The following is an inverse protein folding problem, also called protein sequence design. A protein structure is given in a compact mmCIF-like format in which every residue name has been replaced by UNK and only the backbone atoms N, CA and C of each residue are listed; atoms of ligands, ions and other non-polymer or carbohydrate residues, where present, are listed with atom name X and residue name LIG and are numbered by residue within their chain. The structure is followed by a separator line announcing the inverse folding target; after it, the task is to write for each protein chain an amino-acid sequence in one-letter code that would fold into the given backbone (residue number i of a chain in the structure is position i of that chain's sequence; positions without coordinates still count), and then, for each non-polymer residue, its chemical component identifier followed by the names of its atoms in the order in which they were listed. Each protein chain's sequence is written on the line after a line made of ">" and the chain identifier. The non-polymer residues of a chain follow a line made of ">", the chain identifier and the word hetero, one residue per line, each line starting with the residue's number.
data_IF_492114725407
#
_entry.id   IF_492114725407
#
_cell.length_a   1.000
_cell.length_b   1.000
_cell.length_c   1.000
_cell.angle_alpha   90.00
_cell.angle_beta   90.00
_cell.angle_gamma   90.00
#
_symmetry.space_group_name_H-M   'P 1'
#
loop_
_entity.id
_entity.type
_entity.pdbx_description
1 polymer ?
#
# COMPACT_ATOMS: atom_id res chain seq x y z
N UNK A 1 12.35 23.47 -13.75
CA UNK A 1 10.81 22.95 -12.68
C UNK A 1 10.52 21.49 -12.35
N UNK A 2 10.76 20.27 -13.11
CA UNK A 2 10.29 19.04 -13.03
C UNK A 2 11.82 18.83 -12.24
N UNK A 3 12.92 19.07 -12.71
CA UNK A 3 13.96 18.20 -11.54
C UNK A 3 14.08 18.96 -10.54
N UNK A 4 13.52 19.80 -10.42
CA UNK A 4 13.83 20.76 -9.14
C UNK A 4 12.78 20.31 -7.85
N UNK A 5 11.56 19.71 -8.56
CA UNK A 5 11.00 19.25 -7.38
C UNK A 5 10.93 18.08 -6.90
N UNK A 6 11.82 17.12 -7.54
CA UNK A 6 12.56 16.21 -7.47
C UNK A 6 13.61 15.80 -6.25
N UNK A 7 14.38 16.85 -6.66
CA UNK A 7 15.01 16.70 -6.08
C UNK A 7 14.67 17.79 -4.61
N UNK A 8 13.56 18.49 -4.41
CA UNK A 8 13.35 18.96 -3.44
C UNK A 8 12.36 18.38 -2.53
N UNK A 9 11.47 16.91 -2.89
CA UNK A 9 11.27 15.77 -2.37
C UNK A 9 11.93 15.13 -1.72
N UNK A 10 13.19 14.68 -2.56
CA UNK A 10 14.56 13.28 -1.92
C UNK A 10 15.17 14.15 -1.12
N UNK A 11 14.96 15.63 -1.15
CA UNK A 11 15.37 16.96 0.09
C UNK A 11 15.02 16.46 1.27
N UNK A 12 13.35 16.82 1.24
CA UNK A 12 12.82 16.76 2.39
C UNK A 12 12.48 15.32 2.88
N UNK A 13 12.47 14.02 2.22
CA UNK A 13 12.50 13.39 2.87
C UNK A 13 13.81 12.64 3.78
N UNK A 14 15.20 12.76 3.03
CA UNK A 14 16.47 13.18 3.21
C UNK A 14 16.85 13.98 4.73
N UNK A 15 15.94 15.23 4.87
CA UNK A 15 16.11 16.58 5.69
C UNK A 15 15.32 16.09 7.33
N UNK A 16 14.21 15.34 6.51
CA UNK A 16 13.20 14.69 7.35
C UNK A 16 13.93 13.50 8.49
N UNK A 17 14.75 12.47 7.50
CA UNK A 17 15.21 11.43 8.17
C UNK A 17 16.51 11.86 8.82
N UNK A 18 17.06 13.17 8.53
CA UNK A 18 18.37 13.61 8.85
C UNK A 18 18.16 14.67 9.53
N UNK A 19 16.91 15.34 9.52
CA UNK A 19 17.03 15.84 11.17
C UNK A 19 16.23 15.12 12.11
N UNK A 20 15.74 13.77 12.05
CA UNK A 20 15.18 12.86 12.98
C UNK A 20 16.72 12.45 13.40
N UNK A 21 17.69 12.25 12.65
CA UNK A 21 18.94 11.68 13.48
C UNK A 21 19.79 12.63 13.81
N UNK A 22 19.63 14.21 13.66
CA UNK A 22 20.75 14.98 14.12
C UNK A 22 19.55 15.83 15.29
N UNK A 23 18.33 15.43 15.50
CA UNK A 23 17.47 15.38 16.62
C UNK A 23 17.90 14.56 17.92
N UNK A 24 17.98 13.34 17.67
CA UNK A 24 18.96 12.19 18.65
C UNK A 24 20.02 12.32 18.54
N UNK A 25 21.15 13.33 17.76
CA UNK A 25 22.14 13.69 18.35
C UNK A 25 22.39 15.16 19.40
N UNK A 26 21.31 16.14 18.76
CA UNK A 26 21.85 17.20 19.60
C UNK A 26 20.84 17.73 20.69
N UNK A 27 19.80 16.23 21.43
CA UNK A 27 19.72 16.39 22.53
C UNK A 27 21.21 16.12 23.84
N UNK A 28 22.20 15.47 23.18
CA UNK A 28 22.97 15.73 24.23
C UNK A 28 24.29 16.85 24.18
N UNK A 29 23.03 17.83 24.67
CA UNK A 29 23.92 19.17 25.35
C UNK A 29 24.28 18.87 26.80
N UNK A 30 25.41 18.83 26.39
CA UNK A 30 26.51 19.13 28.08
C UNK A 30 25.86 20.24 28.93
N UNK A 31 25.36 19.27 29.78
CA UNK A 31 25.70 20.38 31.05
C UNK A 31 26.65 20.07 31.82
N UNK A 32 27.36 21.18 31.69
CA UNK A 32 28.73 21.46 32.32
C UNK A 32 28.00 21.51 34.09
N UNK A 33 28.94 20.83 34.78
CA UNK A 33 28.82 20.95 36.36
C UNK A 33 29.23 20.11 36.85
N UNK A 34 30.22 19.63 37.65
CA UNK A 34 30.18 18.95 39.24
C UNK A 34 30.72 17.90 39.27
N UNK A 35 32.14 17.56 40.04
CA UNK A 35 33.17 16.62 40.23
C UNK A 35 32.47 16.23 41.00
N UNK A 36 32.55 14.85 40.98
CA UNK A 36 31.49 13.89 42.05
C UNK A 36 31.60 12.11 41.75
N UNK A 37 31.39 12.11 40.28
CA UNK A 37 30.49 10.77 40.09
C UNK A 37 30.99 9.64 38.85
N UNK A 38 32.26 9.23 38.99
CA UNK A 38 32.71 8.54 37.80
C UNK A 38 32.55 6.67 37.90
N UNK A 39 31.98 6.58 38.73
CA UNK A 39 30.64 4.95 38.46
C UNK A 39 29.11 5.25 38.18
N UNK A 40 28.61 6.35 38.92
CA UNK A 40 26.95 6.06 38.69
C UNK A 40 26.94 7.11 37.24
N UNK A 41 28.17 7.55 36.68
CA UNK A 41 27.35 8.16 35.42
C UNK A 41 28.02 7.37 34.28
N UNK A 42 29.03 6.30 34.91
CA UNK A 42 29.79 5.70 33.21
C UNK A 42 28.35 4.01 33.17
N UNK A 43 28.20 4.04 34.86
CA UNK A 43 26.79 2.80 34.38
C UNK A 43 25.60 3.17 33.67
N UNK A 44 25.13 4.68 33.78
CA UNK A 44 24.32 5.25 32.97
C UNK A 44 24.72 5.31 31.79
N UNK A 45 25.89 5.77 31.67
CA UNK A 45 25.93 6.07 29.95
C UNK A 45 26.16 4.82 28.94
N UNK A 46 26.31 3.92 30.36
CA UNK A 46 26.37 1.86 29.95
C UNK A 46 24.84 1.45 29.16
N UNK A 47 24.10 1.53 30.13
CA UNK A 47 22.58 1.13 29.97
C UNK A 47 21.98 2.23 29.09
N UNK A 48 22.58 3.28 28.95
CA UNK A 48 21.58 4.15 27.78
C UNK A 48 22.18 3.16 26.33
N UNK A 49 23.14 3.08 26.24
CA UNK A 49 23.96 2.55 24.70
C UNK A 49 23.19 1.30 24.88
N UNK A 50 23.23 0.44 26.07
CA UNK A 50 22.12 -0.86 25.59
C UNK A 50 21.66 -0.83 25.15
N UNK A 51 20.54 0.51 25.52
CA UNK A 51 18.72 0.61 25.14
C UNK A 51 19.11 1.02 23.92
N UNK A 52 19.69 1.98 23.29
CA UNK A 52 20.16 2.27 21.67
C UNK A 52 20.42 1.15 21.21
N UNK A 53 20.79 -0.09 21.25
CA UNK A 53 21.53 -1.13 20.81
C UNK A 53 20.24 -2.03 20.49
N UNK A 54 19.62 -2.47 21.47
CA UNK A 54 18.22 -3.21 21.80
C UNK A 54 16.95 -2.49 20.65
N UNK A 55 17.10 -1.16 20.76
CA UNK A 55 16.37 -0.44 20.20
C UNK A 55 16.59 -0.68 18.51
N UNK A 56 17.73 -0.44 18.64
CA UNK A 56 18.18 -0.78 16.74
C UNK A 56 17.93 -2.28 16.49
N UNK A 57 18.34 -3.06 17.07
CA UNK A 57 17.69 -4.59 17.32
C UNK A 57 16.73 -4.91 16.96
N UNK A 58 15.93 -3.98 17.59
CA UNK A 58 14.29 -4.33 17.33
C UNK A 58 13.67 -4.06 16.41
N UNK A 59 14.25 -2.65 15.88
CA UNK A 59 14.15 -2.33 14.21
C UNK A 59 14.61 -2.84 13.03
N UNK A 60 15.47 -3.75 13.60
CA UNK A 60 16.08 -4.55 12.43
C UNK A 60 15.59 -5.59 12.11
N UNK A 61 14.81 -6.69 12.85
CA UNK A 61 13.91 -7.48 13.22
C UNK A 61 12.61 -7.22 12.76
N UNK A 62 11.83 -5.91 12.81
CA UNK A 62 10.69 -5.38 12.36
C UNK A 62 11.05 -5.12 10.21
N UNK A 63 12.25 -4.96 10.16
CA UNK A 63 12.34 -4.87 9.17
C UNK A 63 12.46 -6.22 8.07
N UNK A 64 13.40 -7.12 8.82
CA UNK A 64 13.79 -8.34 8.35
C UNK A 64 12.22 -9.42 8.56
N UNK A 65 11.24 -8.91 9.47
CA UNK A 65 10.37 -9.57 9.24
C UNK A 65 9.25 -8.99 8.49
N UNK A 66 9.05 -7.67 8.02
CA UNK A 66 7.97 -6.92 7.01
C UNK A 66 8.33 -7.34 5.70
N UNK A 67 10.02 -7.37 5.28
CA UNK A 67 10.61 -8.04 4.38
C UNK A 67 10.44 -9.78 3.78
N UNK A 68 10.51 -10.45 5.18
CA UNK A 68 9.66 -12.17 5.42
C UNK A 68 8.51 -12.21 4.91
N UNK A 69 7.24 -10.98 5.50
CA UNK A 69 6.11 -11.42 5.60
C UNK A 69 5.48 -10.84 4.32
N UNK A 70 6.26 -9.94 3.82
CA UNK A 70 5.32 -8.99 2.56
C UNK A 70 5.96 -9.50 0.90
N UNK A 71 7.54 -9.88 1.48
CA UNK A 71 8.34 -10.21 0.54
C UNK A 71 7.84 -11.19 -1.00
N UNK A 72 7.35 -12.24 -0.67
CA UNK A 72 6.80 -13.13 -1.52
C UNK A 72 4.88 -12.91 -1.84
N UNK A 73 4.60 -12.16 -0.65
CA UNK A 73 3.21 -11.99 -1.25
C UNK A 73 3.13 -10.62 -2.28
N UNK A 74 3.77 -9.56 -2.49
CA UNK A 74 3.71 -8.65 -3.24
C UNK A 74 4.47 -8.64 -5.14
N UNK A 75 4.97 -10.70 -4.93
CA UNK A 75 4.91 -10.88 -6.13
C UNK A 75 3.61 -11.02 -7.15
N UNK A 76 4.16 -10.80 -8.68
CA UNK A 76 3.05 -10.62 -10.04
C UNK A 76 3.07 -11.96 -10.30
N UNK A 77 3.23 -12.96 -10.14
CA UNK A 77 2.77 -14.23 -10.11
C UNK A 77 2.29 -15.03 -9.50
N UNK A 78 1.46 -14.41 -8.57
CA UNK A 78 0.68 -14.78 -7.00
C UNK A 78 -1.19 -15.02 -8.11
N UNK A 79 -1.36 -14.21 -8.62
CA UNK A 79 -2.50 -14.33 -9.65
C UNK A 79 -2.20 -14.50 -10.93
N UNK A 80 -2.96 -15.57 -11.66
CA UNK A 80 -2.54 -15.98 -12.81
C UNK A 80 -3.96 -16.18 -13.43
N UNK A 81 -3.47 -16.05 -14.75
CA UNK A 81 -4.45 -16.15 -16.59
C UNK A 81 -5.01 -17.68 -16.13
N UNK A 82 -6.74 -17.54 -15.95
CA UNK A 82 -7.53 -18.73 -15.75
C UNK A 82 -7.42 -18.71 -13.94
N UNK A 83 -7.07 -18.58 -13.56
CA UNK A 83 -7.21 -18.02 -12.00
C UNK A 83 -8.58 -18.16 -11.69
N UNK A 84 -9.24 -18.65 -10.43
CA UNK A 84 -10.69 -18.28 -9.97
C UNK A 84 -10.47 -16.68 -9.50
N UNK A 85 -10.95 -15.73 -9.13
CA UNK A 85 -11.30 -14.57 -8.85
C UNK A 85 -11.04 -14.77 -7.05
N UNK A 86 -11.21 -16.05 -6.46
CA UNK A 86 -10.86 -16.23 -4.97
C UNK A 86 -9.76 -15.83 -4.99
N UNK A 87 -8.57 -16.16 -5.92
CA UNK A 87 -7.15 -16.14 -5.74
C UNK A 87 -6.79 -15.02 -5.52
N UNK A 88 -7.22 -13.78 -6.10
CA UNK A 88 -7.21 -12.42 -5.69
C UNK A 88 -7.55 -12.61 -4.52
N UNK A 89 -8.92 -12.65 -4.37
CA UNK A 89 -9.48 -12.61 -2.53
C UNK A 89 -8.31 -13.01 -1.47
N UNK A 90 -7.47 -14.35 -1.54
CA UNK A 90 -6.77 -14.84 -1.08
C UNK A 90 -5.28 -14.40 -0.74
N UNK A 91 -4.99 -13.55 -2.29
CA UNK A 91 -4.09 -12.88 -2.10
C UNK A 91 -3.92 -11.78 -1.42
N UNK A 92 -5.26 -10.48 -1.43
CA UNK A 92 -5.56 -9.48 -0.33
C UNK A 92 -5.23 -10.23 1.02
N UNK A 93 -6.02 -11.11 1.47
CA UNK A 93 -6.03 -11.45 2.73
C UNK A 93 -4.59 -11.88 3.57
N UNK A 94 -3.57 -12.43 2.46
CA UNK A 94 -2.28 -12.93 2.53
C UNK A 94 -1.58 -11.72 3.52
N UNK A 95 -1.85 -10.62 2.03
CA UNK A 95 -1.29 -8.72 2.20
C UNK A 95 -2.02 -8.49 3.67
N UNK A 96 -2.89 -8.26 3.92
CA UNK A 96 -3.38 -8.01 5.25
C UNK A 96 -3.04 -8.84 6.53
N UNK A 97 -2.49 -10.07 6.44
CA UNK A 97 -2.01 -11.04 7.24
C UNK A 97 -0.46 -10.58 7.68
N UNK A 98 -0.09 -10.58 6.50
CA UNK A 98 1.12 -9.53 6.59
C UNK A 98 1.79 -8.00 6.97
N UNK A 99 0.85 -7.43 6.64
CA UNK A 99 0.55 -6.26 7.47
C UNK A 99 0.37 -6.26 8.74
N UNK A 100 -0.61 -6.31 9.22
CA UNK A 100 -1.04 -7.12 10.63
C UNK A 100 0.15 -7.58 11.54
N UNK A 101 0.95 -8.53 10.97
CA UNK A 101 2.28 -9.11 11.58
C UNK A 101 3.11 -8.06 11.96
N UNK A 102 3.73 -6.82 10.75
CA UNK A 102 4.81 -5.83 10.79
C UNK A 102 3.63 -4.91 11.98
N UNK A 103 2.58 -4.38 12.25
CA UNK A 103 1.97 -3.56 12.80
C UNK A 103 2.33 -4.42 14.04
N UNK A 104 1.81 -5.26 14.73
CA UNK A 104 2.19 -6.16 15.87
C UNK A 104 3.38 -6.27 16.39
N UNK A 105 4.50 -6.41 15.36
CA UNK A 105 5.92 -6.27 16.10
C UNK A 105 6.12 -4.63 16.40
N UNK A 106 5.97 -3.78 15.91
CA UNK A 106 6.22 -2.90 15.52
C UNK A 106 5.11 -2.23 17.37
N UNK A 107 4.06 -2.35 17.28
CA UNK A 107 3.18 -2.34 18.78
C UNK A 107 4.56 -2.96 19.52
N UNK A 108 4.99 -4.11 19.50
CA UNK A 108 5.80 -4.92 20.67
C UNK A 108 7.21 -4.24 20.77
N UNK A 109 7.59 -3.14 20.02
CA UNK A 109 9.05 -2.75 19.68
C UNK A 109 8.07 -1.02 20.77
N UNK A 110 7.18 -0.39 20.20
CA UNK A 110 6.93 0.70 21.22
C UNK A 110 6.81 0.61 22.84
N UNK A 111 6.33 -0.77 23.32
CA UNK A 111 6.44 -1.20 24.44
C UNK A 111 7.45 -1.56 25.09
N UNK A 112 8.52 -1.74 24.18
CA UNK A 112 10.29 -2.31 24.79
C UNK A 112 10.95 -1.42 24.76
N UNK A 113 10.52 -0.17 23.86
CA UNK A 113 11.34 1.33 24.02
C UNK A 113 11.05 1.94 25.10
N UNK A 114 9.47 2.06 25.59
CA UNK A 114 9.40 2.90 26.40
C UNK A 114 9.44 2.61 27.77
N UNK A 115 10.13 0.77 28.07
CA UNK A 115 10.29 0.36 29.50
C UNK A 115 11.63 0.22 29.18
N UNK A 116 12.75 1.32 28.31
CA UNK A 116 14.16 1.39 28.41
C UNK A 116 14.44 2.80 29.41
N UNK A 117 15.45 2.47 30.47
CA UNK A 117 16.14 3.23 31.27
C UNK A 117 16.82 4.31 30.56
N UNK A 118 16.46 5.34 31.08
CA UNK A 118 17.73 6.59 30.95
C UNK A 118 17.57 7.17 28.99
N UNK A 119 16.70 6.56 28.87
CA UNK A 119 16.22 7.19 27.39
C UNK A 119 15.00 7.92 27.39
N UNK A 120 15.45 8.92 26.65
CA UNK A 120 13.86 9.53 26.25
C UNK A 120 13.27 9.30 24.90
N UNK A 121 12.24 8.14 24.75
CA UNK A 121 11.85 7.56 23.50
C UNK A 121 10.52 8.10 23.05
N UNK A 122 9.41 9.74 23.75
CA UNK A 122 8.40 9.55 23.37
C UNK A 122 8.16 10.11 21.80
N UNK A 123 9.51 10.32 21.24
CA UNK A 123 9.30 10.89 20.21
C UNK A 123 9.60 10.00 19.07
N UNK A 124 10.05 8.60 19.24
CA UNK A 124 10.17 7.33 18.91
C UNK A 124 8.89 6.29 19.00
N UNK A 125 8.51 6.86 19.72
CA UNK A 125 6.84 5.91 20.27
C UNK A 125 5.80 6.71 19.44
N UNK A 126 6.21 8.23 19.35
CA UNK A 126 4.70 8.27 18.56
C UNK A 126 4.89 8.51 16.93
N UNK A 127 6.04 8.13 16.14
CA UNK A 127 6.51 8.02 15.11
C UNK A 127 5.56 6.39 14.87
N UNK A 128 6.20 5.34 15.62
CA UNK A 128 5.99 4.01 15.54
C UNK A 128 3.99 3.93 15.63
N UNK A 129 3.98 4.59 16.67
CA UNK A 129 2.27 3.93 17.00
C UNK A 129 1.97 5.28 15.31
N UNK A 130 2.27 5.96 14.75
CA UNK A 130 1.21 6.51 13.66
C UNK A 130 1.15 6.01 12.69
N UNK A 131 2.92 5.16 12.53
CA UNK A 131 3.11 3.97 11.13
C UNK A 131 2.07 2.96 11.82
N UNK A 132 1.93 2.35 12.65
CA UNK A 132 1.06 1.05 13.31
C UNK A 132 -0.26 2.03 12.86
N UNK A 133 -0.69 2.95 13.11
CA UNK A 133 -2.10 3.31 12.45
C UNK A 133 -2.72 3.34 11.04
N UNK A 134 -1.40 4.35 10.68
CA UNK A 134 -0.93 3.77 9.04
C UNK A 134 -1.58 2.29 8.57
N UNK A 135 -0.67 1.62 9.05
CA UNK A 135 -1.11 0.27 8.58
C UNK A 135 -2.07 -0.62 9.19
N UNK A 136 -2.48 -0.34 10.05
CA UNK A 136 -3.76 -0.84 10.21
C UNK A 136 -4.95 -0.20 9.40
N UNK A 137 -4.91 1.24 9.40
CA UNK A 137 -5.72 1.18 7.97
C UNK A 137 -5.82 0.55 6.47
N UNK A 138 -4.60 0.19 6.47
CA UNK A 138 -4.40 -0.39 4.86
C UNK A 138 -4.23 -1.97 5.61
N UNK A 139 -4.69 -2.29 6.53
CA UNK A 139 -4.91 -3.84 6.80
C UNK A 139 -6.66 -3.92 6.48
N UNK A 140 -7.44 -2.59 7.38
CA UNK A 140 -8.62 -2.57 7.04
C UNK A 140 -9.11 -2.38 5.74
N UNK A 141 -8.03 -2.06 4.37
CA UNK A 141 -8.84 -1.38 2.99
C UNK A 141 -8.32 -3.22 2.52
N UNK A 142 -7.39 -3.76 2.88
CA UNK A 142 -7.14 -5.09 1.64
C UNK A 142 -8.19 -5.74 2.28
N UNK A 143 -8.15 -6.00 3.65
CA UNK A 143 -9.19 -7.05 3.48
C UNK A 143 -10.64 -6.71 2.83
N UNK A 144 -11.14 -5.58 3.12
CA UNK A 144 -11.94 -4.84 2.12
C UNK A 144 -12.46 -5.52 1.00
N UNK A 145 -11.01 -5.39 0.37
CA UNK A 145 -10.75 -5.97 -0.84
C UNK A 145 -10.59 -7.28 -1.21
N UNK A 146 -10.32 -8.02 0.11
CA UNK A 146 -10.17 -9.64 -0.54
C UNK A 146 -11.70 -10.14 -0.09
N UNK A 147 -12.76 -9.56 0.48
CA UNK A 147 -14.06 -9.97 0.80
C UNK A 147 -14.64 -9.45 -0.10
N UNK A 148 -14.39 -8.42 -1.25
CA UNK A 148 -15.08 -7.77 -2.56
C UNK A 148 -14.98 -8.67 -4.12
N UNK A 149 -14.86 -9.52 -3.64
CA UNK A 149 -14.04 -10.74 -5.21
C UNK A 149 -14.72 -12.34 -4.71
N UNK A 150 -15.35 -12.00 -5.75
CA UNK A 150 -16.14 -13.05 -6.58
C UNK A 150 -15.80 -14.63 -6.63
N UNK A 151 -15.84 -15.64 -7.18
CA UNK A 151 -15.65 -16.78 -7.06
C UNK A 151 -15.75 -17.31 -8.52
N UNK A 152 -15.49 -16.31 -9.66
CA UNK A 152 -15.79 -16.66 -10.89
C UNK A 152 -14.11 -16.69 -11.49
N UNK A 153 -14.06 -16.99 -12.94
CA UNK A 153 -12.43 -16.92 -13.51
C UNK A 153 -12.35 -15.41 -13.82
N UNK A 154 -11.23 -15.17 -13.64
CA UNK A 154 -10.92 -14.27 -14.24
C UNK A 154 -10.54 -14.49 -15.79
N UNK A 155 -11.36 -13.75 -16.58
CA UNK A 155 -11.37 -13.55 -17.72
C UNK A 155 -12.50 -14.65 -18.47
N UNK A 156 -13.42 -14.74 -17.32
CA UNK A 156 -14.60 -15.59 -17.77
C UNK A 156 -15.29 -15.17 -18.98
N UNK A 157 -15.66 -16.15 -19.86
CA UNK A 157 -16.23 -15.83 -21.06
C UNK A 157 -17.31 -17.25 -21.46
N UNK A 158 -18.06 -17.26 -20.71
CA UNK A 158 -18.93 -18.13 -20.23
C UNK A 158 -19.76 -18.03 -21.76
N UNK A 159 -20.16 -18.83 -22.63
CA UNK A 159 -21.19 -18.99 -24.03
C UNK A 159 -22.72 -18.97 -23.33
N UNK A 160 -23.47 -17.85 -23.27
CA UNK A 160 -24.14 -17.13 -23.37
C UNK A 160 -24.99 -16.14 -23.48
N UNK A 161 -26.10 -15.74 -22.79
CA UNK A 161 -26.41 -14.15 -22.48
C UNK A 161 -26.14 -13.97 -21.26
N UNK A 162 -25.04 -12.56 -22.10
CA UNK A 162 -24.35 -11.25 -21.09
C UNK A 162 -25.14 -11.45 -19.72
N UNK A 163 -23.96 -11.32 -18.55
CA UNK A 163 -24.85 -11.34 -17.13
C UNK A 163 -23.01 -9.80 -17.23
N UNK A 164 -24.41 -9.26 -16.33
CA UNK A 164 -23.88 -7.53 -15.31
C UNK A 164 -22.82 -8.39 -14.22
N UNK A 165 -22.26 -7.29 -14.25
CA UNK A 165 -20.74 -7.72 -13.26
C UNK A 165 -22.05 -7.16 -12.01
N UNK A 166 -21.31 -8.07 -10.76
CA UNK A 166 -22.26 -7.65 -9.52
C UNK A 166 -21.52 -6.47 -8.91
N UNK A 167 -22.39 -5.70 -8.51
CA UNK A 167 -22.64 -3.80 -8.14
C UNK A 167 -21.94 -3.81 -6.90
N UNK A 168 -22.47 -4.25 -5.86
CA UNK A 168 -21.76 -4.63 -4.75
C UNK A 168 -20.46 -5.25 -4.38
N UNK A 169 -20.01 -5.61 -5.13
CA UNK A 169 -19.00 -6.40 -5.42
C UNK A 169 -17.83 -5.52 -6.12
N UNK A 170 -18.34 -4.54 -7.79
CA UNK A 170 -17.39 -3.52 -8.13
C UNK A 170 -17.43 -2.61 -7.12
N UNK A 171 -18.29 -1.85 -6.64
CA UNK A 171 -18.37 -0.84 -5.45
C UNK A 171 -17.48 -1.21 -4.33
N UNK A 172 -17.04 -2.54 -4.00
CA UNK A 172 -16.42 -3.18 -2.59
C UNK A 172 -15.00 -2.35 -2.97
N UNK A 173 -14.77 -3.38 -4.13
CA UNK A 173 -13.64 -2.88 -5.03
C UNK A 173 -13.21 -1.53 -5.20
N UNK A 174 -13.78 -0.39 -5.59
CA UNK A 174 -13.79 0.88 -5.76
C UNK A 174 -12.97 1.67 -4.52
N UNK A 175 -14.24 1.02 -3.58
CA UNK A 175 -14.22 1.64 -2.05
C UNK A 175 -12.71 1.30 -1.72
N UNK A 176 -12.77 0.28 -1.73
CA UNK A 176 -11.32 -0.68 -0.98
C UNK A 176 -10.27 -0.13 -1.50
N UNK A 177 -9.97 0.03 -2.78
CA UNK A 177 -8.52 1.16 -3.30
C UNK A 177 -8.96 2.45 -3.01
N UNK A 178 -9.99 3.24 -3.27
CA UNK A 178 -10.19 4.90 -2.47
C UNK A 178 -9.45 5.09 -0.99
N UNK A 179 -9.81 4.15 -0.26
CA UNK A 179 -9.12 4.04 0.89
C UNK A 179 -7.80 3.45 0.99
N UNK A 180 -7.39 3.32 0.06
CA UNK A 180 -5.80 2.50 0.04
C UNK A 180 -5.18 4.43 -0.25
N UNK A 181 -5.70 4.62 -1.29
CA UNK A 181 -5.18 6.06 -1.97
C UNK A 181 -5.41 7.22 -0.88
N UNK A 182 -6.61 7.02 -0.39
CA UNK A 182 -6.68 7.89 1.02
C UNK A 182 -5.73 8.55 1.74
N UNK A 183 -5.24 6.82 2.69
CA UNK A 183 -4.30 6.39 3.53
C UNK A 183 -2.76 6.65 3.23
N UNK A 184 -2.33 6.38 1.51
CA UNK A 184 -1.34 6.97 1.19
C UNK A 184 -0.92 8.35 0.66
N UNK A 185 -2.15 9.28 0.18
CA UNK A 185 -2.01 10.60 0.51
C UNK A 185 -1.87 11.23 2.00
N UNK A 186 -2.73 10.98 2.70
CA UNK A 186 -2.59 11.62 4.42
C UNK A 186 -1.19 10.94 4.34
N UNK A 187 -0.01 10.19 4.20
CA UNK A 187 1.19 9.72 4.45
C UNK A 187 2.01 10.16 3.68
N UNK A 188 1.57 11.18 2.73
CA UNK A 188 2.20 12.27 1.43
C UNK A 188 2.58 11.78 0.13
N UNK A 189 2.29 10.62 0.27
CA UNK A 189 2.35 10.01 -1.10
C UNK A 189 1.37 10.51 -2.55
N UNK A 190 2.35 10.99 -3.14
CA UNK A 190 1.44 12.01 -4.63
C UNK A 190 1.14 10.44 -5.38
N UNK A 191 -0.19 10.44 -5.84
CA UNK A 191 -0.64 10.10 -6.90
C UNK A 191 -0.59 10.85 -7.96
N UNK A 192 -0.05 10.50 -8.78
CA UNK A 192 0.11 11.00 -10.40
C UNK A 192 -1.19 10.49 -11.29
N UNK A 193 -1.18 11.43 -12.58
CA UNK A 193 -2.50 10.97 -13.25
C UNK A 193 -2.16 10.09 -13.96
N UNK A 194 -0.72 9.65 -14.14
CA UNK A 194 -0.19 9.02 -15.28
C UNK A 194 -0.94 8.61 -16.88
N UNK A 195 -0.71 8.01 -17.68
CA UNK A 195 -0.65 7.61 -18.90
C UNK A 195 -2.00 6.69 -19.04
N UNK A 196 -3.23 7.80 -19.51
CA UNK A 196 -4.08 6.92 -19.49
C UNK A 196 -4.34 6.31 -20.96
N UNK A 197 -3.25 5.86 -21.79
CA UNK A 197 -3.50 5.54 -23.28
C UNK A 197 -4.71 6.71 -24.06
N UNK A 198 -5.13 6.16 -25.22
CA UNK A 198 -5.66 7.17 -26.14
C UNK A 198 -6.98 6.16 -25.90
N UNK A 199 -8.66 7.35 -26.40
CA UNK A 199 -9.70 6.59 -26.36
C UNK A 199 -9.93 5.77 -27.61
N UNK A 200 -10.41 4.67 -26.97
CA UNK A 200 -10.80 2.91 -27.38
C UNK A 200 -11.86 3.21 -28.20
N UNK A 201 -12.25 3.09 -29.54
CA UNK A 201 -13.89 3.35 -30.11
C UNK A 201 -14.16 2.08 -30.16
N UNK A 202 -15.90 2.14 -29.78
CA UNK A 202 -16.50 1.09 -29.99
C UNK A 202 -17.42 0.81 -31.34
N UNK A 203 -16.81 0.19 -32.59
CA UNK A 203 -16.79 0.28 -33.97
C UNK A 203 -17.47 -0.79 -34.28
N UNK A 204 -17.15 -2.15 -34.04
CA UNK A 204 -17.12 -3.69 -34.34
C UNK A 204 -17.34 -4.31 -33.19
N UNK A 205 -18.28 -5.62 -32.85
CA UNK A 205 -18.12 -6.59 -32.29
C UNK A 205 -16.86 -7.36 -32.09
N UNK A 206 -15.53 -7.12 -32.57
CA UNK A 206 -14.25 -7.68 -32.60
C UNK A 206 -13.54 -6.82 -31.92
N UNK A 207 -13.67 -4.87 -31.78
CA UNK A 207 -13.16 -4.41 -30.68
C UNK A 207 -13.41 -4.39 -29.24
N UNK A 208 -12.25 -3.63 -29.14
CA UNK A 208 -11.83 -4.02 -27.51
C UNK A 208 -13.21 -3.85 -26.43
N UNK A 209 -13.76 -2.57 -26.73
CA UNK A 209 -14.69 -2.56 -25.61
C UNK A 209 -15.70 -3.53 -25.75
N UNK A 210 -16.46 -4.43 -26.83
CA UNK A 210 -17.14 -4.76 -27.45
C UNK A 210 -17.58 -6.30 -26.10
N UNK A 211 -16.54 -6.50 -25.62
CA UNK A 211 -16.48 -7.58 -24.01
C UNK A 211 -17.19 -7.08 -22.67
N UNK A 212 -16.89 -5.26 -22.78
CA UNK A 212 -17.88 -4.93 -21.55
C UNK A 212 -19.30 -4.17 -22.24
N UNK A 213 -19.81 -4.36 -23.51
CA UNK A 213 -20.46 -4.05 -24.49
C UNK A 213 -22.06 -4.19 -23.42
N UNK A 214 -23.11 -3.97 -22.98
CA UNK A 214 -24.23 -4.69 -22.20
C UNK A 214 -25.47 -4.74 -23.66
N UNK A 215 -24.98 -4.88 -24.64
CA UNK A 215 -25.71 -4.94 -26.15
C UNK A 215 -25.46 -6.79 -26.13
N UNK A 216 -26.34 -7.79 -25.82
CA UNK A 216 -26.57 -8.89 -26.01
C UNK A 216 -26.54 -9.44 -26.88
N UNK A 217 -27.03 -9.09 -27.93
CA UNK A 217 -27.58 -9.07 -29.78
C UNK A 217 -26.36 -9.58 -30.42
N UNK A 218 -25.34 -9.35 -30.30
CA UNK A 218 -24.12 -9.77 -31.31
C UNK A 218 -23.12 -10.17 -30.19
N UNK A 219 -22.76 -10.38 -28.98
CA UNK A 219 -21.98 -10.36 -28.78
C UNK A 219 -20.50 -9.99 -28.53
N UNK A 220 -19.17 -10.26 -27.85
CA UNK A 220 -18.06 -10.20 -28.55
C UNK A 220 -17.37 -11.11 -29.27
N UNK A 221 -17.22 -10.49 -29.86
CA UNK A 221 -16.78 -11.50 -31.37
C UNK A 221 -15.34 -11.57 -31.01
N UNK A 222 -14.76 -13.00 -31.91
CA UNK A 222 -13.44 -13.41 -31.30
C UNK A 222 -12.39 -12.41 -31.34
N UNK A 223 -11.68 -12.41 -30.31
CA UNK A 223 -10.36 -11.59 -30.53
C UNK A 223 -10.51 -10.18 -29.70
N UNK A 224 -11.72 -9.65 -29.82
CA UNK A 224 -12.18 -8.99 -28.36
C UNK A 224 -11.11 -7.99 -27.53
N UNK A 225 -11.52 -9.89 -26.33
CA UNK A 225 -10.65 -9.66 -25.34
C UNK A 225 -9.16 -9.49 -25.17
N UNK A 226 -8.66 -10.22 -26.20
CA UNK A 226 -7.45 -9.69 -26.55
C UNK A 226 -6.99 -8.98 -26.79
N UNK A 227 -7.98 -7.83 -27.74
CA UNK A 227 -7.65 -6.58 -28.12
C UNK A 227 -7.66 -5.67 -26.70
N UNK A 228 -8.67 -6.48 -25.75
CA UNK A 228 -8.87 -5.53 -24.70
C UNK A 228 -7.49 -5.57 -23.81
N UNK A 229 -7.05 -6.55 -23.40
CA UNK A 229 -5.95 -6.66 -23.33
C UNK A 229 -4.44 -5.66 -23.59
N UNK A 230 -4.59 -5.62 -24.55
CA UNK A 230 -3.69 -4.78 -25.68
C UNK A 230 -3.47 -3.63 -24.79
N UNK A 231 -5.26 -2.88 -25.49
CA UNK A 231 -5.18 -1.51 -24.87
C UNK A 231 -4.79 -1.10 -23.47
N UNK A 232 -5.26 -2.47 -22.48
CA UNK A 232 -4.77 -2.27 -21.01
C UNK A 232 -3.57 -1.88 -20.87
N UNK A 233 -2.79 -2.78 -21.32
CA UNK A 233 -1.35 -2.64 -21.43
C UNK A 233 -0.56 -1.26 -21.81
N UNK A 234 -1.83 -0.25 -22.63
CA UNK A 234 -0.71 0.75 -22.76
C UNK A 234 -1.34 1.68 -21.84
N UNK A 235 -2.07 1.72 -20.94
CA UNK A 235 -2.27 2.66 -19.60
C UNK A 235 -0.94 2.19 -18.31
N UNK A 236 -0.70 3.26 -18.01
CA UNK A 236 0.40 2.80 -16.62
C UNK A 236 -0.11 2.45 -15.16
N UNK A 237 0.10 1.99 -14.07
CA UNK A 237 -0.59 1.58 -12.83
C UNK A 237 -1.13 2.90 -12.38
N UNK A 238 -0.42 4.33 -12.61
CA UNK A 238 -0.77 5.61 -12.31
C UNK A 238 -1.75 5.92 -12.66
N UNK A 239 -2.01 5.86 -14.10
CA UNK A 239 -3.61 6.09 -14.50
C UNK A 239 -4.62 5.30 -14.34
N UNK A 240 -3.98 3.95 -13.91
CA UNK A 240 -5.26 2.94 -13.46
C UNK A 240 -5.73 3.52 -12.41
N UNK A 241 -5.33 3.63 -11.39
CA UNK A 241 -5.23 4.25 -9.29
C UNK A 241 -5.74 5.10 -9.41
N UNK A 242 -5.65 6.28 -10.35
CA UNK A 242 -6.33 7.60 -10.37
C UNK A 242 -7.59 7.61 -11.40
N UNK A 243 -7.67 6.79 -12.45
CA UNK A 243 -9.52 6.28 -12.80
C UNK A 243 -10.17 5.55 -11.78
N UNK A 244 -9.50 4.46 -11.26
CA UNK A 244 -10.66 4.42 -9.81
C UNK A 244 -11.20 5.15 -8.87
N UNK A 245 -10.01 5.93 -8.23
CA UNK A 245 -10.27 6.96 -7.62
C UNK A 245 -11.42 8.00 -7.51
N UNK A 246 -11.84 7.88 -8.84
CA UNK A 246 -13.02 9.25 -9.75
C UNK A 246 -13.83 8.57 -9.92
N UNK A 247 -13.32 7.21 -9.96
CA UNK A 247 -14.79 6.09 -10.62
C UNK A 247 -16.13 6.21 -10.16
N UNK A 248 -17.38 5.65 -10.60
CA UNK A 248 -18.45 5.56 -10.35
C UNK A 248 -19.17 4.28 -10.79
N UNK A 249 -20.52 3.60 -10.11
CA UNK A 249 -20.99 2.51 -10.71
C UNK A 249 -22.38 2.71 -11.18
N UNK A 250 -22.94 2.52 -11.87
CA UNK A 250 -23.79 2.44 -12.79
C UNK A 250 -24.52 1.43 -12.77
N UNK A 251 -26.30 1.07 -12.90
CA UNK A 251 -27.17 -0.21 -13.26
C UNK A 251 -27.46 0.45 -15.22
N UNK A 252 -27.20 -1.12 -16.02
CA UNK A 252 -27.34 -0.75 -17.42
C UNK A 252 -25.97 -0.06 -17.82
N UNK A 253 -26.57 0.56 -19.13
CA UNK A 253 -25.27 0.43 -20.10
C UNK A 253 -24.39 1.65 -19.79
N UNK A 254 -22.94 0.96 -19.72
CA UNK A 254 -21.93 2.18 -19.56
C UNK A 254 -22.27 3.67 -20.69
N UNK A 255 -22.13 4.38 -20.39
CA UNK A 255 -22.35 5.94 -21.15
C UNK A 255 -20.96 6.07 -22.02
N UNK A 256 -20.77 5.96 -23.39
CA UNK A 256 -19.78 6.13 -24.28
C UNK A 256 -19.29 7.03 -24.26
#
# INVERSE_FOLDING_TARGET
>A
MKREKEVEGKGRVKVVILMIMVMMVVMMGCNSGGVGEGKVDLAKKNSFLESLVKIGEGFQEIFAGFGSAIGDIFGFNIVKVGDNRSKVGEHFENLGKGLQVTKDKLNGLAKEITSAPHVDTRGVESVINSASEVIAKLVTSVNKLAGGVGNTDIGDNAVGAAVAADKASVETVIEGVKSIIETATGSGIKIEAGTAGNEVAAGANTDAPAVIAANAAAGAGAGAGSKLADEITKADSWAMIDKIKNAKTKIGNLDA
#
